data_IF_372383698359
#
_entry.id   IF_372383698359
#
_cell.length_a   1.000
_cell.length_b   1.000
_cell.length_c   1.000
_cell.angle_alpha   90.00
_cell.angle_beta   90.00
_cell.angle_gamma   90.00
#
_symmetry.space_group_name_H-M   'P 1'
#
loop_
_entity.id
_entity.type
_entity.pdbx_description
1 polymer ?
#
# COMPACT_ATOMS: atom_id res chain seq x y z
N UNK A 1 -6.77 -18.93 15.73
CA UNK A 1 -5.23 -18.67 15.41
C UNK A 1 -4.58 -17.75 14.75
N UNK A 2 -3.94 -16.63 15.23
CA UNK A 2 -3.11 -15.77 14.67
C UNK A 2 -2.46 -15.93 13.48
N UNK A 3 -2.62 -15.23 12.26
CA UNK A 3 -2.03 -16.09 11.24
C UNK A 3 -0.77 -15.10 11.17
N UNK A 4 0.58 -15.69 11.39
CA UNK A 4 1.94 -14.66 11.27
C UNK A 4 2.26 -14.43 9.74
N UNK A 5 3.13 -13.57 9.27
CA UNK A 5 3.82 -13.26 8.44
C UNK A 5 3.46 -14.37 6.97
N UNK A 6 2.90 -14.32 5.95
CA UNK A 6 2.59 -14.88 4.60
C UNK A 6 3.73 -14.61 3.89
N UNK A 7 4.23 -15.25 2.85
CA UNK A 7 4.76 -14.82 1.88
C UNK A 7 3.71 -14.69 0.57
N UNK A 8 3.72 -13.62 -0.17
CA UNK A 8 2.46 -12.90 -1.16
C UNK A 8 3.44 -12.82 -2.26
N UNK A 9 2.84 -12.78 -3.28
CA UNK A 9 3.43 -11.89 -4.52
C UNK A 9 2.38 -10.49 -4.33
N UNK A 10 3.18 -9.42 -5.03
CA UNK A 10 2.84 -8.56 -4.50
C UNK A 10 2.14 -7.83 -5.70
N UNK A 11 0.92 -7.52 -5.79
CA UNK A 11 -0.18 -6.91 -7.11
C UNK A 11 0.46 -6.60 -8.32
N UNK A 12 1.11 -5.19 -7.50
CA UNK A 12 1.44 -3.94 -8.14
C UNK A 12 2.71 -4.34 -8.91
N UNK A 13 3.67 -5.20 -8.56
CA UNK A 13 5.03 -5.26 -9.24
C UNK A 13 5.30 -6.66 -9.28
N UNK A 14 4.50 -7.80 -8.81
CA UNK A 14 4.81 -8.97 -8.70
C UNK A 14 6.12 -9.50 -8.43
N UNK A 15 6.62 -9.28 -7.52
CA UNK A 15 7.89 -8.90 -6.55
C UNK A 15 7.24 -10.04 -5.12
N UNK A 16 7.49 -11.17 -5.09
CA UNK A 16 7.48 -11.89 -3.79
C UNK A 16 7.89 -10.92 -2.63
N UNK A 17 6.54 -11.06 -1.62
CA UNK A 17 7.20 -10.18 -0.45
C UNK A 17 6.37 -11.06 0.81
N UNK A 18 6.89 -10.63 2.00
CA UNK A 18 6.52 -10.40 3.57
C UNK A 18 4.85 -9.84 3.31
N UNK A 19 4.12 -10.30 3.80
CA UNK A 19 2.60 -9.94 3.93
C UNK A 19 2.16 -9.88 5.79
N UNK A 20 2.70 -9.17 6.25
CA UNK A 20 2.61 -8.78 8.06
C UNK A 20 1.27 -9.19 8.10
N UNK A 21 0.47 -9.76 7.94
CA UNK A 21 -0.52 -10.21 8.15
C UNK A 21 -1.46 -8.83 8.97
N UNK A 22 -1.80 -9.20 10.38
CA UNK A 22 -2.44 -7.93 11.78
C UNK A 22 -1.74 -7.07 11.24
N UNK A 23 -0.15 -7.11 10.89
CA UNK A 23 1.32 -5.89 11.07
C UNK A 23 1.38 -5.54 9.57
N UNK A 24 -0.27 -5.88 8.79
CA UNK A 24 0.33 -4.89 7.56
C UNK A 24 1.27 -3.78 7.24
N UNK A 25 1.78 -3.83 5.89
CA UNK A 25 2.42 -2.39 5.60
C UNK A 25 1.66 -1.57 5.65
N UNK A 26 0.28 -1.83 5.13
CA UNK A 26 -0.94 -0.81 4.93
C UNK A 26 -0.63 0.47 6.36
N UNK A 27 -1.24 -0.38 7.11
CA UNK A 27 -1.44 0.32 8.71
C UNK A 27 0.25 0.61 9.50
N UNK A 28 1.81 0.40 8.68
CA UNK A 28 2.69 0.71 9.03
C UNK A 28 3.28 1.90 8.31
N UNK A 29 3.37 2.23 7.10
CA UNK A 29 3.35 3.24 6.60
C UNK A 29 2.78 4.64 6.53
N UNK A 30 1.93 4.71 7.42
CA UNK A 30 0.82 6.69 7.60
C UNK A 30 0.19 6.51 6.45
N UNK A 31 -0.43 5.34 5.52
CA UNK A 31 -1.27 5.77 4.27
C UNK A 31 -2.49 6.12 4.57
N UNK A 32 -2.87 7.05 4.02
CA UNK A 32 -4.06 7.88 4.52
C UNK A 32 -5.48 7.06 3.77
N UNK A 33 -6.63 7.60 4.41
CA UNK A 33 -7.75 6.90 4.09
C UNK A 33 -7.76 6.94 2.41
N UNK A 34 -8.01 8.29 1.45
CA UNK A 34 -8.03 8.34 0.09
C UNK A 34 -7.29 7.45 -0.26
N UNK A 35 -5.77 7.45 -0.01
CA UNK A 35 -4.91 6.60 -0.61
C UNK A 35 -5.23 5.31 -0.64
N UNK A 36 -5.59 4.61 0.56
CA UNK A 36 -6.16 3.20 1.03
C UNK A 36 -7.40 2.84 0.06
N UNK A 37 -8.35 3.81 0.23
CA UNK A 37 -9.37 3.31 -0.70
C UNK A 37 -8.98 3.64 -2.96
N UNK A 38 -8.40 4.08 -3.07
CA UNK A 38 -7.90 4.39 -3.94
C UNK A 38 -6.72 2.87 -4.43
N UNK A 39 -6.23 2.48 -3.80
CA UNK A 39 -5.51 1.05 -3.38
C UNK A 39 -6.35 -0.10 -3.53
N UNK A 40 -7.49 -0.05 -2.58
CA UNK A 40 -7.90 -1.02 -2.44
C UNK A 40 -9.48 -1.58 -3.75
N UNK A 41 -9.61 -0.24 -4.77
CA UNK A 41 -10.50 0.11 -5.69
C UNK A 41 -9.35 -1.10 -6.83
N UNK A 42 -8.24 -0.81 -6.88
CA UNK A 42 -7.72 -1.49 -7.90
C UNK A 42 -6.79 -2.77 -7.85
N UNK A 43 -6.84 -2.92 -6.74
CA UNK A 43 -5.60 -4.51 -5.84
C UNK A 43 -6.43 -4.92 -4.82
N UNK A 44 -6.92 -5.60 -5.55
CA UNK A 44 -8.01 -7.37 -4.78
C UNK A 44 -6.81 -7.55 -3.59
N UNK A 45 -5.31 -7.72 -3.92
CA UNK A 45 -4.62 -8.63 -2.62
C UNK A 45 -3.38 -7.60 -2.68
N UNK A 46 -2.53 -8.17 -1.53
CA UNK A 46 -1.76 -7.36 -0.87
C UNK A 46 -0.69 -6.49 -1.71
N UNK A 47 -0.07 -5.69 -1.23
CA UNK A 47 1.23 -4.89 -1.94
C UNK A 47 2.31 -4.45 -0.87
N UNK A 48 3.53 -4.77 -1.61
CA UNK A 48 4.64 -4.88 -0.94
C UNK A 48 5.01 -3.26 -0.14
N UNK A 49 5.64 -3.23 0.43
CA UNK A 49 5.93 -1.96 1.74
C UNK A 49 6.70 -1.16 0.64
N UNK A 50 7.34 -1.68 -0.46
CA UNK A 50 8.20 -0.96 -1.45
C UNK A 50 6.89 0.20 -2.29
N UNK A 51 5.67 -1.11 -2.83
CA UNK A 51 4.84 -0.14 -3.40
C UNK A 51 4.71 1.13 -2.59
N UNK A 52 3.92 0.41 -1.44
CA UNK A 52 3.12 1.39 -0.35
C UNK A 52 4.06 2.69 -0.24
N UNK A 53 4.93 2.64 -0.19
CA UNK A 53 6.44 3.71 0.27
C UNK A 53 6.00 4.78 -0.87
N UNK A 54 5.80 4.20 -2.37
CA UNK A 54 5.60 5.59 -3.28
C UNK A 54 3.88 5.71 -3.38
N UNK A 55 2.98 5.12 -3.03
CA UNK A 55 1.93 5.81 -2.90
C UNK A 55 1.85 6.67 -1.53
N UNK A 56 2.68 6.72 -0.05
CA UNK A 56 3.19 7.60 0.85
C UNK A 56 3.87 8.94 0.05
N UNK A 57 4.95 8.20 -0.92
CA UNK A 57 5.48 9.47 -0.85
C UNK A 57 4.98 10.50 -2.05
N UNK A 58 3.97 10.03 -2.46
CA UNK A 58 2.92 10.79 -4.10
C UNK A 58 3.80 10.58 -4.96
N UNK A 59 4.69 9.48 -5.32
CA UNK A 59 5.03 9.15 -7.00
C UNK A 59 3.59 8.53 -7.25
N UNK A 60 3.25 7.17 -6.91
CA UNK A 60 2.08 6.80 -7.32
C UNK A 60 0.37 6.90 -6.43
N UNK A 61 -0.57 6.95 -6.78
CA UNK A 61 -1.99 7.25 -6.28
C UNK A 61 -2.56 8.28 -6.44
N UNK A 62 -4.19 8.45 -6.44
CA UNK A 62 -4.74 9.45 -6.37
C UNK A 62 -3.96 10.57 -6.07
N UNK A 63 -4.05 11.53 -7.04
CA UNK A 63 -3.13 12.68 -7.38
C UNK A 63 -3.55 13.46 -6.28
N UNK A 64 -3.16 13.51 -5.11
CA UNK A 64 -3.46 15.16 -4.21
C UNK A 64 -2.80 15.91 -5.35
N UNK A 65 -4.02 16.74 -5.68
CA UNK A 65 -3.93 17.92 -6.26
C UNK A 65 -2.40 18.82 -6.12
N UNK A 66 -1.52 19.15 -6.74
CA UNK A 66 -0.03 19.83 -6.27
C UNK A 66 -0.30 21.04 -5.72
N UNK A 67 -2.18 21.50 -6.29
CA UNK A 67 -2.23 22.79 -6.46
C UNK A 67 -2.71 23.23 -4.88
N UNK A 68 -1.91 22.82 -3.34
CA UNK A 68 -2.29 23.68 -2.45
C UNK A 68 -0.89 24.79 -2.98
N UNK A 69 -0.61 25.41 -3.58
CA UNK A 69 0.04 26.50 -4.14
C UNK A 69 -0.87 27.40 -3.38
N UNK A 70 -0.58 28.03 -2.36
CA UNK A 70 -0.63 29.63 -1.36
C UNK A 70 -1.80 30.46 -2.04
#
# INVERSE_FOLDING_TARGET
MLRGPVQKTCEHCGHDFECGGYQCWCGKLGITEAQMDWIAERYKDCLCSLCLGRFVTGEVGPQADPTGSR
#
